data_IF_698696500800
#
_entry.id   IF_698696500800
#
_cell.length_a   1.000
_cell.length_b   1.000
_cell.length_c   1.000
_cell.angle_alpha   90.00
_cell.angle_beta   90.00
_cell.angle_gamma   90.00
#
_symmetry.space_group_name_H-M   'P 1'
#
loop_
_entity.id
_entity.type
_entity.pdbx_description
1 polymer ?
#
# COMPACT_ATOMS: atom_id res chain seq x y z
N UNK A 1 -12.90 16.10 -8.69
CA UNK A 1 -12.42 15.75 -7.13
C UNK A 1 -13.00 15.76 -6.25
N UNK A 2 -13.98 15.13 -4.99
CA UNK A 2 -14.68 16.47 -3.94
C UNK A 2 -14.04 16.21 -2.74
N UNK A 3 -13.81 17.43 -1.81
CA UNK A 3 -13.31 17.64 -0.70
C UNK A 3 -13.00 16.90 0.18
N UNK A 4 -14.05 16.69 1.16
CA UNK A 4 -14.54 15.34 2.10
C UNK A 4 -14.16 14.29 1.91
N UNK A 5 -13.76 13.39 0.64
CA UNK A 5 -13.21 12.26 0.05
C UNK A 5 -14.94 11.33 0.49
N UNK A 6 -16.08 11.95 0.57
CA UNK A 6 -16.65 11.49 1.22
C UNK A 6 -17.50 11.96 -0.24
N UNK A 7 -17.42 10.52 -0.91
CA UNK A 7 -18.50 10.35 -2.14
C UNK A 7 -19.68 9.32 -1.81
N UNK A 8 -21.17 9.85 -2.25
CA UNK A 8 -22.36 8.91 -1.93
C UNK A 8 -22.42 8.54 -2.91
N UNK A 9 -23.14 7.22 -2.87
CA UNK A 9 -24.10 6.61 -4.78
C UNK A 9 -25.53 7.14 -4.73
N UNK A 10 -26.33 7.55 -5.17
CA UNK A 10 -27.73 7.35 -5.32
C UNK A 10 -27.56 6.17 -6.61
N UNK A 11 -28.70 5.12 -6.80
CA UNK A 11 -28.96 4.12 -7.57
C UNK A 11 -30.30 5.04 -8.21
N UNK A 12 -30.08 5.08 -9.65
CA UNK A 12 -30.88 5.34 -10.61
C UNK A 12 -31.53 4.63 -11.44
N UNK A 13 -31.25 4.34 -12.99
CA UNK A 13 -30.65 3.63 -14.26
C UNK A 13 -29.40 3.24 -14.36
N UNK A 14 -28.03 3.90 -13.04
CA UNK A 14 -27.22 3.54 -13.65
C UNK A 14 -26.17 4.66 -12.09
N UNK A 15 -25.62 3.98 -11.04
CA UNK A 15 -25.29 4.57 -9.59
C UNK A 15 -24.28 6.06 -10.44
N UNK A 16 -24.53 6.70 -9.78
CA UNK A 16 -24.21 7.66 -9.92
C UNK A 16 -23.24 8.46 -8.34
N UNK A 17 -21.98 8.73 -8.03
CA UNK A 17 -20.96 9.46 -7.49
C UNK A 17 -21.49 10.35 -7.49
N UNK A 18 -21.19 11.34 -6.23
CA UNK A 18 -21.65 12.89 -5.99
C UNK A 18 -20.85 13.31 -4.93
N UNK A 19 -20.62 14.18 -4.99
CA UNK A 19 -19.45 15.27 -3.95
C UNK A 19 -20.84 15.64 -2.70
N UNK A 20 -20.93 15.63 -1.34
CA UNK A 20 -21.74 16.40 -0.66
C UNK A 20 -22.14 17.45 -0.18
N UNK A 21 -21.01 18.45 -1.00
CA UNK A 21 -20.80 19.80 -0.76
C UNK A 21 -20.66 20.16 -2.42
N UNK A 22 -19.33 20.21 -2.55
CA UNK A 22 -18.90 20.93 -3.98
C UNK A 22 -17.97 19.91 -4.75
N UNK A 23 -17.76 20.37 -5.80
CA UNK A 23 -16.80 19.86 -6.67
C UNK A 23 -15.53 20.97 -6.83
N UNK A 24 -14.29 20.51 -6.52
CA UNK A 24 -12.69 20.83 -6.52
C UNK A 24 -13.04 21.39 -8.31
N UNK A 25 -12.37 22.46 -8.37
CA UNK A 25 -12.14 23.08 -9.62
C UNK A 25 -10.89 22.56 -10.14
N UNK A 26 -9.98 22.20 -9.61
CA UNK A 26 -8.64 21.36 -9.98
C UNK A 26 -8.68 19.67 -9.53
N UNK A 27 -8.76 19.18 -10.56
CA UNK A 27 -8.13 17.36 -10.04
C UNK A 27 -7.11 17.25 -9.82
N UNK A 28 -6.00 16.95 -8.77
CA UNK A 28 -5.00 16.58 -8.94
C UNK A 28 -4.77 14.99 -8.57
N UNK A 29 -3.64 14.38 -8.95
CA UNK A 29 -3.07 13.15 -8.49
C UNK A 29 -1.61 13.10 -8.38
N UNK A 30 -1.36 13.46 -7.17
CA UNK A 30 -0.09 14.02 -6.40
C UNK A 30 0.29 14.98 -6.46
N UNK A 31 1.66 15.67 -7.54
CA UNK A 31 1.72 16.80 -7.45
C UNK A 31 1.09 17.43 -8.64
N UNK A 32 0.36 16.65 -9.77
CA UNK A 32 -0.13 16.46 -11.02
C UNK A 32 -1.77 17.39 -11.38
N UNK A 33 -2.10 18.08 -12.17
CA UNK A 33 -3.22 18.68 -12.47
C UNK A 33 -3.18 17.49 -13.29
N UNK A 34 -4.41 16.53 -13.14
CA UNK A 34 -4.77 15.80 -14.46
C UNK A 34 -5.04 16.27 -14.93
N UNK A 35 -5.16 16.05 -16.79
CA UNK A 35 -6.02 16.50 -17.74
C UNK A 35 -7.24 16.62 -17.58
N UNK A 36 -7.69 17.63 -18.26
CA UNK A 36 -9.22 17.69 -18.15
C UNK A 36 -9.91 16.58 -19.30
N UNK A 37 -8.94 16.06 -20.25
CA UNK A 37 -9.61 15.14 -20.98
C UNK A 37 -9.53 13.51 -20.24
N UNK A 38 -9.18 13.33 -19.44
CA UNK A 38 -9.06 12.71 -18.18
C UNK A 38 -10.13 12.22 -17.13
N UNK A 39 -10.96 13.35 -16.93
CA UNK A 39 -11.58 13.20 -16.23
C UNK A 39 -12.96 13.13 -16.29
N UNK A 40 -13.94 12.46 -15.88
CA UNK A 40 -15.51 12.46 -15.43
C UNK A 40 -15.76 13.73 -15.01
N UNK A 41 -17.27 14.19 -15.24
CA UNK A 41 -17.99 15.28 -15.01
C UNK A 41 -17.91 14.57 -13.59
N UNK A 42 -18.48 15.41 -12.57
CA UNK A 42 -18.48 15.81 -11.23
C UNK A 42 -20.20 15.96 -11.21
N UNK A 43 -20.45 15.19 -9.95
CA UNK A 43 -22.20 15.23 -9.74
C UNK A 43 -22.33 16.41 -8.31
N UNK A 44 -22.80 17.15 -7.95
CA UNK A 44 -23.52 17.67 -6.71
C UNK A 44 -24.88 17.30 -6.58
N UNK A 45 -25.20 16.58 -5.02
CA UNK A 45 -26.65 16.17 -5.40
C UNK A 45 -27.48 16.47 -3.90
N UNK A 46 -28.46 17.74 -4.32
CA UNK A 46 -29.10 18.45 -3.06
C UNK A 46 -30.48 17.31 -2.57
N UNK A 47 -30.08 16.75 -1.06
CA UNK A 47 -30.97 15.93 -0.72
C UNK A 47 -31.10 14.63 -0.73
N UNK A 48 -29.85 13.74 -1.85
CA UNK A 48 -29.39 12.99 -2.20
C UNK A 48 -30.91 12.60 -3.20
N UNK A 49 -31.51 13.62 -3.58
CA UNK A 49 -32.34 13.22 -4.85
C UNK A 49 -32.32 13.49 -6.40
N UNK A 50 -31.96 14.80 -6.29
CA UNK A 50 -31.96 16.01 -7.73
C UNK A 50 -29.83 16.00 -7.96
N UNK A 51 -29.28 15.74 -8.59
CA UNK A 51 -28.06 15.54 -8.99
C UNK A 51 -27.48 16.52 -10.22
N UNK A 52 -27.01 17.95 -9.89
CA UNK A 52 -26.89 18.27 -11.12
C UNK A 52 -24.82 18.14 -11.37
N UNK A 53 -25.02 17.89 -12.93
CA UNK A 53 -23.45 17.51 -13.50
C UNK A 53 -22.68 18.85 -13.60
N UNK A 54 -21.69 18.85 -13.25
CA UNK A 54 -20.51 19.99 -12.85
C UNK A 54 -19.03 19.89 -13.72
N UNK A 55 -19.41 21.07 -14.69
CA UNK A 55 -17.56 20.27 -15.71
C UNK A 55 -18.62 19.89 -16.90
N UNK A 56 -17.29 19.38 -17.59
CA UNK A 56 -17.66 19.12 -18.90
C UNK A 56 -16.76 17.38 -19.09
N UNK A 57 -17.58 16.69 -19.91
CA UNK A 57 -16.70 15.32 -19.88
C UNK A 57 -15.98 15.25 -20.70
N UNK A 58 -14.45 14.78 -20.78
CA UNK A 58 -13.74 14.21 -21.24
C UNK A 58 -14.23 12.92 -21.63
N UNK A 59 -13.31 12.67 -22.49
CA UNK A 59 -13.21 11.70 -23.70
C UNK A 59 -12.96 10.42 -22.60
N UNK A 60 -12.30 10.31 -21.93
CA UNK A 60 -11.19 9.08 -20.76
C UNK A 60 -10.04 8.68 -21.88
N UNK A 61 -9.55 7.35 -21.01
CA UNK A 61 -8.06 6.87 -21.24
C UNK A 61 -8.62 5.81 -21.88
N UNK A 62 -8.30 4.91 -22.89
CA UNK A 62 -8.70 3.40 -23.10
C UNK A 62 -7.31 2.86 -22.32
N UNK A 63 -7.44 2.46 -21.46
CA UNK A 63 -5.94 2.17 -20.79
C UNK A 63 -6.39 1.12 -19.28
N UNK A 64 -5.58 0.47 -18.72
CA UNK A 64 -6.33 -0.25 -17.46
C UNK A 64 -5.30 0.23 -16.10
N UNK A 65 -4.60 0.92 -16.51
CA UNK A 65 -3.88 2.27 -15.40
C UNK A 65 -3.27 3.25 -16.13
N UNK A 66 -3.31 4.55 -15.02
CA UNK A 66 -2.48 6.02 -15.80
C UNK A 66 -1.64 6.25 -14.44
N UNK A 67 -0.15 6.08 -15.32
CA UNK A 67 0.74 6.42 -14.01
C UNK A 67 1.04 8.30 -14.27
N UNK A 68 0.55 9.21 -13.49
CA UNK A 68 1.08 10.36 -13.57
C UNK A 68 2.95 10.71 -13.28
N UNK A 69 3.68 10.96 -14.11
CA UNK A 69 5.05 11.11 -13.45
C UNK A 69 5.17 12.73 -13.48
N UNK A 70 5.83 12.96 -12.13
CA UNK A 70 6.48 14.42 -11.94
C UNK A 70 7.83 14.44 -11.66
N UNK A 71 8.51 15.55 -11.95
CA UNK A 71 10.17 15.86 -11.53
C UNK A 71 10.06 17.22 -10.58
N UNK A 72 9.17 17.02 -9.36
CA UNK A 72 9.19 18.38 -9.01
C UNK A 72 10.19 18.40 -7.40
N UNK A 73 10.50 19.01 -7.04
CA UNK A 73 11.06 19.22 -5.70
C UNK A 73 9.65 19.80 -4.62
N UNK A 74 9.46 18.90 -3.73
CA UNK A 74 8.54 19.10 -2.91
C UNK A 74 8.95 18.99 -1.55
N UNK A 75 7.79 19.30 -0.67
CA UNK A 75 8.28 19.18 0.74
C UNK A 75 8.12 17.27 1.25
N UNK A 76 7.87 16.36 0.78
CA UNK A 76 7.76 15.26 0.03
C UNK A 76 9.04 14.73 0.19
N UNK A 77 10.16 15.47 -0.54
CA UNK A 77 11.66 15.46 -1.54
C UNK A 77 12.58 15.89 -0.23
N UNK A 78 12.08 16.45 0.97
CA UNK A 78 13.04 16.97 2.04
C UNK A 78 13.69 15.79 2.58
N UNK A 79 13.26 14.89 3.36
CA UNK A 79 13.89 13.90 4.10
C UNK A 79 14.80 12.97 3.47
N UNK A 80 16.24 13.02 3.95
CA UNK A 80 17.55 12.29 3.47
C UNK A 80 17.36 11.74 2.34
N UNK A 81 16.85 10.76 2.73
CA UNK A 81 16.57 9.03 1.93
C UNK A 81 15.80 9.32 0.57
N UNK A 82 14.66 10.23 0.65
CA UNK A 82 13.59 10.20 -0.49
C UNK A 82 14.32 10.54 -1.65
N UNK A 83 14.19 9.55 -2.45
CA UNK A 83 14.29 9.93 -4.09
C UNK A 83 13.20 9.95 -5.18
N UNK A 84 12.03 9.04 -4.35
CA UNK A 84 11.23 9.64 -4.69
C UNK A 84 9.73 9.46 -4.03
N UNK A 85 8.44 10.15 -4.34
CA UNK A 85 7.33 9.25 -3.94
C UNK A 85 5.91 8.80 -4.65
N UNK A 86 5.18 7.96 -4.30
CA UNK A 86 3.98 7.41 -5.01
C UNK A 86 2.68 7.27 -4.28
N UNK A 87 2.05 7.52 -5.23
CA UNK A 87 0.55 6.91 -4.16
C UNK A 87 -0.52 6.50 -5.55
N UNK A 88 -1.35 5.93 -5.07
CA UNK A 88 -2.44 6.19 -5.74
C UNK A 88 -3.50 7.54 -6.03
N UNK A 89 -4.03 7.47 -6.67
CA UNK A 89 -4.81 8.38 -6.76
C UNK A 89 -6.65 8.01 -7.16
N UNK A 90 -6.96 7.29 -7.66
CA UNK A 90 -8.45 6.30 -8.07
C UNK A 90 -8.61 5.27 -8.08
N UNK A 91 -9.17 4.78 -7.81
CA UNK A 91 -10.02 3.14 -7.33
C UNK A 91 -10.71 3.34 -8.56
N UNK A 92 -11.09 2.22 -9.11
CA UNK A 92 -12.06 1.25 -10.14
C UNK A 92 -13.23 1.27 -9.38
N UNK A 93 -14.40 1.63 -9.82
CA UNK A 93 -15.60 1.30 -9.28
C UNK A 93 -16.58 0.18 -8.57
N UNK A 94 -15.84 -1.11 -9.32
CA UNK A 94 -16.56 -2.18 -9.12
C UNK A 94 -15.67 -3.21 -8.18
N UNK A 95 -14.47 -3.28 -8.66
CA UNK A 95 -13.20 -4.20 -7.74
C UNK A 95 -12.31 -3.33 -6.83
N UNK A 96 -12.74 -1.73 -6.55
CA UNK A 96 -12.08 -1.24 -6.22
C UNK A 96 -10.22 -1.05 -6.59
N UNK A 97 -9.94 -1.60 -7.81
CA UNK A 97 -8.76 -1.94 -8.33
C UNK A 97 -8.40 -0.54 -8.19
N UNK A 98 -6.88 -0.21 -7.77
CA UNK A 98 -6.23 1.45 -8.35
C UNK A 98 -6.22 1.58 -9.87
N UNK A 99 -6.44 2.13 -10.64
CA UNK A 99 -6.79 2.87 -12.39
C UNK A 99 -6.11 3.88 -12.24
N UNK A 100 -4.92 4.85 -11.52
CA UNK A 100 -4.33 6.00 -11.16
C UNK A 100 -4.19 5.87 -10.51
N UNK A 101 -2.45 6.19 -10.39
CA UNK A 101 -1.63 6.36 -9.45
C UNK A 101 -0.63 7.96 -10.09
N UNK A 102 -0.15 8.72 -8.97
CA UNK A 102 1.19 9.24 -9.22
C UNK A 102 2.44 8.86 -8.82
N UNK A 103 3.95 9.11 -9.38
CA UNK A 103 5.24 9.12 -8.74
C UNK A 103 5.83 10.58 -9.52
N UNK A 104 6.40 10.57 -8.34
CA UNK A 104 7.24 12.02 -8.15
C UNK A 104 8.41 11.91 -7.91
N UNK A 105 9.98 11.97 -8.54
CA UNK A 105 10.55 12.17 -8.28
C UNK A 105 12.16 13.32 -8.07
N UNK A 106 12.38 13.29 -7.07
CA UNK A 106 13.09 14.32 -6.32
C UNK A 106 14.04 14.90 -7.38
N UNK A 107 14.14 15.79 -8.14
CA UNK A 107 15.39 16.00 -8.58
C UNK A 107 16.46 16.44 -8.15
N UNK A 108 16.38 17.22 -6.43
CA UNK A 108 18.19 17.36 -6.03
C UNK A 108 18.84 16.47 -5.86
N UNK A 109 18.02 14.88 -5.63
CA UNK A 109 18.80 13.49 -5.56
C UNK A 109 19.40 13.37 -6.60
N UNK A 110 18.71 13.80 -7.88
CA UNK A 110 19.16 12.91 -9.00
C UNK A 110 20.53 13.71 -9.77
N UNK A 111 20.86 14.57 -8.69
CA UNK A 111 22.41 15.68 -9.25
C UNK A 111 23.38 15.79 -7.96
N UNK A 112 23.14 14.85 -7.65
CA UNK A 112 23.95 15.58 -5.60
C UNK A 112 25.15 15.10 -5.21
N UNK A 113 24.87 13.62 -5.60
CA UNK A 113 25.96 13.12 -5.43
C UNK A 113 27.76 12.97 -6.18
N UNK A 114 28.61 13.12 -5.74
CA UNK A 114 29.92 13.25 -6.30
C UNK A 114 30.52 11.81 -7.10
N UNK A 115 29.72 10.76 -6.62
CA UNK A 115 29.58 9.51 -6.57
C UNK A 115 28.17 8.71 -7.39
N UNK A 116 27.27 9.58 -7.85
CA UNK A 116 26.15 9.45 -8.49
C UNK A 116 24.84 8.62 -7.71
N UNK A 117 24.04 8.46 -8.17
CA UNK A 117 22.85 7.45 -7.54
C UNK A 117 23.49 6.50 -8.80
N UNK A 118 23.31 5.61 -8.54
CA UNK A 118 23.51 4.11 -8.85
C UNK A 118 22.35 4.09 -9.90
N UNK A 119 22.47 3.82 -11.01
CA UNK A 119 20.96 3.72 -11.92
C UNK A 119 20.14 2.39 -11.38
N UNK A 120 20.98 1.40 -11.18
CA UNK A 120 20.45 0.31 -10.23
C UNK A 120 19.44 0.87 -8.70
N UNK A 121 20.01 1.25 -8.21
CA UNK A 121 19.37 1.89 -7.34
C UNK A 121 17.86 2.49 -7.18
N UNK A 122 18.09 3.77 -8.56
CA UNK A 122 16.87 4.72 -8.92
C UNK A 122 16.03 3.61 -9.66
N UNK A 123 16.09 2.72 -10.57
CA UNK A 123 15.26 1.36 -10.73
C UNK A 123 14.66 1.01 -10.04
N UNK A 124 15.02 0.63 -8.98
CA UNK A 124 14.94 -0.33 -7.51
C UNK A 124 13.74 0.86 -6.99
N UNK A 125 13.67 2.15 -6.56
CA UNK A 125 13.51 2.79 -6.00
C UNK A 125 12.00 3.16 -6.89
N UNK A 126 12.11 3.54 -8.08
CA UNK A 126 11.24 3.67 -9.25
C UNK A 126 10.41 2.19 -9.05
N UNK A 127 10.45 1.29 -8.86
CA UNK A 127 9.74 0.25 -9.00
C UNK A 127 8.58 -0.07 -7.64
N UNK A 128 9.69 0.07 -6.69
CA UNK A 128 9.03 0.13 -4.82
C UNK A 128 8.09 1.27 -5.16
N UNK A 129 8.27 2.34 -5.53
CA UNK A 129 7.27 3.32 -5.56
C UNK A 129 5.90 2.76 -6.29
N UNK A 130 6.29 2.32 -7.65
CA UNK A 130 4.99 1.50 -8.88
C UNK A 130 4.05 0.92 -7.46
N UNK A 131 4.51 0.01 -6.78
CA UNK A 131 3.97 -1.10 -6.21
C UNK A 131 3.17 -0.46 -4.67
N UNK A 132 3.88 0.90 -4.73
CA UNK A 132 2.73 1.63 -3.52
C UNK A 132 1.55 2.28 -4.61
N UNK A 133 1.56 2.21 -5.67
CA UNK A 133 0.10 2.63 -6.36
C UNK A 133 -0.58 1.66 -6.80
N UNK A 134 -0.14 0.42 -6.80
CA UNK A 134 -0.62 -0.49 -7.41
C UNK A 134 -1.14 -2.07 -6.16
N UNK A 135 -0.76 -2.12 -4.69
CA UNK A 135 -1.15 -2.87 -3.70
C UNK A 135 -0.63 -2.16 -2.37
N UNK A 136 0.60 -1.75 -2.52
CA UNK A 136 0.81 -1.79 -0.65
C UNK A 136 0.91 -0.35 -0.41
N UNK A 137 -0.21 -0.03 -0.42
CA UNK A 137 -0.71 1.18 0.44
C UNK A 137 -1.48 0.89 2.06
N UNK A 138 -1.54 1.54 3.06
CA UNK A 138 -2.17 1.45 3.85
C UNK A 138 -3.96 1.99 3.71
N UNK A 139 -3.80 2.43 2.44
CA UNK A 139 -5.23 3.26 2.68
C UNK A 139 -5.98 2.30 1.37
N UNK A 140 -5.19 1.67 0.99
CA UNK A 140 -5.71 0.16 -0.08
C UNK A 140 -6.06 -0.95 0.61
N UNK A 141 -5.88 -1.42 1.92
CA UNK A 141 -5.68 -2.49 2.70
C UNK A 141 -7.09 -3.28 2.78
N UNK A 142 -8.08 -2.04 2.96
CA UNK A 142 -9.48 -2.16 3.51
C UNK A 142 -10.40 -2.33 2.38
N UNK A 143 -9.81 -2.34 0.58
CA UNK A 143 -10.17 -2.28 -0.69
C UNK A 143 -9.67 -3.43 -0.80
N UNK A 144 -9.17 -4.65 -0.32
CA UNK A 144 -8.90 -6.08 -0.71
C UNK A 144 -10.13 -6.73 -1.46
N UNK A 145 -10.39 -7.65 -1.93
CA UNK A 145 -10.95 -8.78 -2.20
C UNK A 145 -11.10 -9.96 -2.68
N UNK A 146 -11.63 -10.84 -2.19
CA UNK A 146 -11.21 -12.29 -2.23
C UNK A 146 -11.19 -12.93 -3.59
N UNK A 147 -10.60 -13.82 -4.04
CA UNK A 147 -10.56 -14.52 -5.01
C UNK A 147 -12.18 -14.73 -6.07
N UNK A 148 -12.85 -14.76 -5.31
CA UNK A 148 -14.56 -14.44 -5.84
C UNK A 148 -14.62 -12.97 -6.23
N UNK A 149 -14.00 -12.18 -5.85
CA UNK A 149 -13.97 -10.49 -6.26
C UNK A 149 -15.28 -9.88 -5.00
N UNK A 150 -15.40 -10.32 -3.50
CA UNK A 150 -16.21 -10.46 -2.80
C UNK A 150 -15.37 -9.28 -1.49
N UNK A 151 -15.77 -8.03 -1.09
CA UNK A 151 -14.95 -7.50 -0.64
C UNK A 151 -14.61 -8.02 0.45
N UNK A 152 -13.28 -8.27 1.46
CA UNK A 152 -13.21 -8.52 2.51
C UNK A 152 -13.59 -7.33 3.71
N UNK A 153 -13.28 -6.58 3.59
CA UNK A 153 -13.73 -5.17 4.45
C UNK A 153 -15.85 -4.91 4.39
N UNK A 154 -16.01 -5.12 5.39
CA UNK A 154 -17.66 -4.58 5.05
C UNK A 154 -18.15 -3.38 4.79
N UNK A 155 -18.93 -3.07 3.57
CA UNK A 155 -19.09 -1.63 3.11
C UNK A 155 -20.16 -1.29 3.48
N UNK A 156 -20.47 0.40 3.32
CA UNK A 156 -21.70 0.97 4.11
C UNK A 156 -22.52 1.23 2.49
N UNK A 157 -23.75 0.58 2.83
CA UNK A 157 -24.23 0.98 1.36
C UNK A 157 -24.62 2.26 0.53
N UNK A 158 -24.31 3.00 1.63
CA UNK A 158 -24.92 4.22 1.03
C UNK A 158 -23.71 5.15 -0.24
N UNK A 159 -22.48 4.64 0.21
CA UNK A 159 -21.34 5.02 -0.82
C UNK A 159 -20.39 4.10 -1.21
N UNK A 160 -20.48 2.56 -0.89
CA UNK A 160 -19.98 1.31 -1.60
C UNK A 160 -18.39 1.46 -1.03
N UNK A 161 -18.09 2.00 0.21
CA UNK A 161 -16.70 2.16 0.52
C UNK A 161 -16.54 1.73 1.96
N UNK A 162 -15.15 0.68 2.50
CA UNK A 162 -15.08 0.42 3.77
C UNK A 162 -16.31 1.42 5.15
N UNK A 163 -16.70 0.39 5.46
CA UNK A 163 -17.77 0.99 6.58
C UNK A 163 -16.71 1.85 7.71
N UNK A 164 -15.83 1.40 8.15
CA UNK A 164 -14.78 2.28 9.16
C UNK A 164 -13.85 3.44 8.75
N UNK A 165 -13.88 4.30 8.38
CA UNK A 165 -12.79 5.24 8.86
C UNK A 165 -12.47 6.12 9.87
N UNK A 166 -10.74 5.25 9.91
CA UNK A 166 -10.05 6.42 11.07
C UNK A 166 -9.85 7.39 10.69
N UNK A 167 -10.52 8.80 11.37
CA UNK A 167 -10.01 9.94 11.13
C UNK A 167 -8.44 10.21 11.46
N UNK A 168 -8.07 10.11 12.44
CA UNK A 168 -6.49 10.31 12.82
C UNK A 168 -5.49 9.21 11.94
N UNK A 169 -5.78 9.00 11.22
CA UNK A 169 -4.26 7.64 10.52
C UNK A 169 -4.97 7.99 8.93
N UNK A 170 -6.56 8.47 8.83
CA UNK A 170 -6.64 8.89 7.41
C UNK A 170 -6.78 8.09 6.20
N UNK A 171 -6.93 7.04 6.84
CA UNK A 171 -7.44 5.59 6.06
C UNK A 171 -8.42 4.67 6.55
N UNK A 172 -9.18 3.88 5.79
CA UNK A 172 -9.85 2.88 6.17
C UNK A 172 -9.74 1.63 6.85
N UNK A 173 -10.35 1.25 7.90
CA UNK A 173 -9.86 0.33 8.73
C UNK A 173 -9.85 -0.63 7.66
N UNK A 174 -9.60 -1.96 7.94
CA UNK A 174 -9.14 -3.15 7.13
C UNK A 174 -10.05 -4.20 7.88
N UNK A 175 -10.63 -5.51 7.72
CA UNK A 175 -10.94 -6.37 7.80
C UNK A 175 -9.61 -7.31 8.75
N UNK A 176 -10.01 -7.99 9.66
CA UNK A 176 -8.65 -8.65 10.39
C UNK A 176 -8.43 -10.19 9.92
N UNK A 177 -9.22 -10.05 9.07
CA UNK A 177 -8.40 -10.99 7.67
C UNK A 177 -7.67 -10.79 6.59
N UNK A 178 -7.74 -9.31 6.41
CA UNK A 178 -6.32 -8.83 6.23
C UNK A 178 -5.25 -8.58 6.81
N UNK A 179 -5.68 -7.66 7.84
CA UNK A 179 -4.34 -6.98 8.59
C UNK A 179 -5.12 -7.24 10.25
N UNK A 180 -3.79 -7.83 10.96
CA UNK A 180 -4.26 -8.44 12.29
C UNK A 180 -3.05 -7.88 13.11
N UNK A 181 -3.43 -7.43 14.71
CA UNK A 181 -2.77 -7.38 15.51
C UNK A 181 -2.53 -8.17 16.11
N UNK A 182 -1.14 -8.73 16.34
CA UNK A 182 -1.04 -9.35 17.13
C UNK A 182 0.17 -9.16 18.10
N UNK A 183 0.04 -9.72 19.39
CA UNK A 183 0.72 -9.37 20.77
C UNK A 183 1.83 -11.21 21.19
N UNK A 184 2.84 -10.20 20.87
CA UNK A 184 3.99 -11.64 20.88
C UNK A 184 4.58 -11.10 23.00
N UNK A 185 4.10 -12.21 23.64
CA UNK A 185 4.77 -12.06 25.52
C UNK A 185 6.24 -12.37 25.27
N UNK A 186 6.54 -11.67 26.20
CA UNK A 186 7.95 -11.94 26.92
C UNK A 186 8.78 -11.34 26.04
N UNK A 187 8.68 -10.26 25.09
CA UNK A 187 9.70 -10.06 24.25
C UNK A 187 10.95 -9.60 24.41
N UNK A 188 12.07 -10.38 24.83
CA UNK A 188 13.66 -9.93 25.21
C UNK A 188 13.82 -8.94 24.68
N UNK A 189 14.55 -7.95 25.51
CA UNK A 189 14.84 -6.08 24.94
C UNK A 189 16.33 -6.25 25.28
N UNK A 190 16.89 -5.12 25.66
CA UNK A 190 18.52 -5.16 26.38
C UNK A 190 17.95 -4.81 27.75
N UNK A 191 16.67 -3.79 28.32
CA UNK A 191 16.06 -3.33 29.48
C UNK A 191 14.76 -4.10 29.83
N UNK A 192 14.79 -5.43 29.60
CA UNK A 192 13.63 -6.16 29.87
C UNK A 192 13.17 -7.08 29.12
N UNK A 193 11.99 -7.44 29.63
CA UNK A 193 11.08 -8.25 28.62
C UNK A 193 9.44 -7.52 28.99
N UNK A 194 9.46 -7.23 27.21
CA UNK A 194 8.07 -6.22 27.42
C UNK A 194 7.10 -7.03 26.29
N UNK A 195 5.86 -6.57 26.22
CA UNK A 195 4.86 -7.35 25.28
C UNK A 195 5.18 -6.30 24.15
N UNK A 196 5.25 -6.99 23.04
CA UNK A 196 5.40 -6.33 21.72
C UNK A 196 4.28 -6.98 20.64
N UNK A 197 3.34 -5.45 20.63
CA UNK A 197 2.11 -5.58 19.64
C UNK A 197 3.11 -4.89 17.76
N UNK A 198 2.82 -6.41 17.27
CA UNK A 198 3.06 -6.51 15.56
C UNK A 198 1.97 -6.26 14.71
N UNK A 199 1.98 -5.81 13.69
CA UNK A 199 0.67 -5.28 12.87
C UNK A 199 0.88 -6.46 11.70
N UNK A 200 0.38 -7.34 11.04
CA UNK A 200 0.53 -8.43 10.10
C UNK A 200 -0.19 -8.49 8.75
N UNK A 201 0.24 -8.59 8.10
CA UNK A 201 -0.81 -8.74 6.76
C UNK A 201 -0.91 -10.37 6.69
N UNK A 202 -1.70 -10.76 6.76
CA UNK A 202 -2.42 -12.21 7.28
C UNK A 202 -3.47 -12.77 5.98
N UNK A 203 -3.41 -11.97 4.61
CA UNK A 203 -4.27 -12.66 3.73
C UNK A 203 -3.26 -14.33 3.37
N UNK A 204 -4.71 -14.59 2.67
CA UNK A 204 -4.20 -16.72 2.42
C UNK A 204 -2.73 -16.65 1.64
N UNK A 205 -2.48 -15.91 0.63
CA UNK A 205 -0.88 -16.27 0.52
C UNK A 205 -0.24 -15.72 0.71
N UNK A 206 -0.36 -14.62 0.95
CA UNK A 206 0.60 -13.88 1.97
C UNK A 206 1.29 -14.76 3.40
N UNK A 207 0.45 -15.59 3.81
CA UNK A 207 0.51 -16.56 5.02
C UNK A 207 1.15 -17.44 4.65
N UNK A 208 0.71 -18.35 3.37
CA UNK A 208 1.38 -19.47 2.63
C UNK A 208 2.82 -19.47 2.27
N UNK A 209 3.29 -17.90 2.15
CA UNK A 209 4.76 -17.70 1.55
C UNK A 209 5.56 -17.32 2.74
N UNK A 210 5.19 -16.57 3.96
CA UNK A 210 5.97 -16.66 4.83
C UNK A 210 5.92 -18.05 5.91
N UNK A 211 4.95 -18.72 5.92
CA UNK A 211 5.07 -20.03 6.43
C UNK A 211 6.08 -21.17 5.73
N UNK A 212 6.45 -21.20 4.54
CA UNK A 212 7.21 -21.51 3.41
C UNK A 212 8.36 -21.19 3.78
N UNK A 213 8.93 -19.82 3.71
CA UNK A 213 9.59 -19.21 3.48
C UNK A 213 11.00 -19.30 4.63
N UNK A 214 10.07 -18.99 6.00
CA UNK A 214 10.64 -19.48 7.18
C UNK A 214 10.59 -20.52 7.94
N UNK A 215 9.99 -21.59 7.44
CA UNK A 215 9.75 -22.76 7.56
C UNK A 215 9.06 -22.68 8.94
N UNK A 216 7.77 -22.22 9.19
CA UNK A 216 7.07 -22.08 10.54
C UNK A 216 5.65 -22.01 10.01
N UNK A 217 5.26 -23.38 10.24
CA UNK A 217 3.36 -23.35 9.83
C UNK A 217 3.05 -22.87 10.88
N UNK A 218 3.01 -22.39 12.06
CA UNK A 218 2.14 -21.47 12.96
C UNK A 218 2.71 -20.15 13.06
N UNK A 219 2.95 -19.66 11.79
CA UNK A 219 3.34 -18.26 11.29
C UNK A 219 1.76 -17.57 10.77
N UNK A 220 1.38 -16.64 11.36
CA UNK A 220 -0.14 -15.65 10.75
C UNK A 220 0.13 -15.18 9.83
N UNK A 221 0.85 -14.33 9.24
CA UNK A 221 1.07 -13.10 8.62
C UNK A 221 2.25 -13.26 8.47
N UNK A 222 2.56 -11.72 7.49
CA UNK A 222 3.60 -10.99 7.26
C UNK A 222 3.69 -9.92 8.49
N UNK A 223 5.14 -9.30 8.57
CA UNK A 223 4.84 -8.52 9.67
C UNK A 223 5.23 -7.28 8.96
N UNK A 224 4.28 -5.81 8.73
CA UNK A 224 4.67 -4.56 8.49
C UNK A 224 5.66 -3.94 9.48
N UNK A 225 6.32 -3.34 8.94
CA UNK A 225 7.30 -2.14 8.93
C UNK A 225 6.30 -1.28 10.62
N UNK A 226 7.20 -1.50 12.11
CA UNK A 226 6.65 -0.79 12.99
C UNK A 226 7.48 0.14 13.08
N UNK A 227 8.41 0.96 12.71
CA UNK A 227 9.58 1.87 12.73
C UNK A 227 9.29 3.08 12.06
N UNK A 228 9.39 4.07 12.42
CA UNK A 228 8.76 5.60 11.64
C UNK A 228 7.63 6.25 11.78
N UNK A 229 7.24 7.28 11.38
CA UNK A 229 6.51 8.02 11.30
C UNK A 229 5.10 7.02 11.00
N UNK A 230 3.93 7.69 10.87
CA UNK A 230 2.19 6.99 10.47
C UNK A 230 2.40 6.49 9.04
N UNK A 231 3.07 7.32 7.73
CA UNK A 231 3.68 7.16 6.58
C UNK A 231 4.24 5.91 5.74
N UNK A 232 5.04 5.39 7.34
CA UNK A 232 6.69 4.65 7.05
C UNK A 232 5.78 3.18 7.60
N UNK A 233 5.47 3.26 9.01
CA UNK A 233 4.18 1.95 9.62
C UNK A 233 3.24 1.99 8.81
N UNK A 234 3.26 0.57 8.70
CA UNK A 234 1.76 0.16 7.85
C UNK A 234 2.25 -0.20 6.33
N UNK A 235 2.94 0.88 5.43
CA UNK A 235 2.81 0.33 4.27
C UNK A 235 4.34 0.01 3.60
N UNK A 236 4.81 -1.17 4.66
CA UNK A 236 6.22 -1.25 3.80
C UNK A 236 6.28 -2.81 4.75
N UNK A 237 7.23 -3.87 4.60
CA UNK A 237 7.73 -5.21 5.01
C UNK A 237 8.24 -4.88 6.40
N UNK A 238 8.25 -5.27 7.45
CA UNK A 238 8.95 -5.39 8.33
C UNK A 238 10.51 -5.77 8.17
N UNK A 239 11.31 -4.77 7.81
CA UNK A 239 12.47 -4.77 7.26
C UNK A 239 13.44 -6.12 7.75
N UNK A 240 13.26 -6.16 9.52
CA UNK A 240 14.29 -6.84 10.22
C UNK A 240 13.43 -8.47 9.60
N UNK A 241 13.02 -8.88 8.73
CA UNK A 241 12.32 -10.03 8.79
C UNK A 241 12.39 -10.21 7.06
N UNK A 242 12.35 -9.28 6.52
CA UNK A 242 12.64 -9.21 4.93
C UNK A 242 13.35 -7.91 4.55
N UNK A 243 14.49 -7.93 4.73
CA UNK A 243 16.05 -7.17 4.48
C UNK A 243 16.23 -6.80 3.27
N UNK A 244 16.26 -7.80 2.39
CA UNK A 244 16.58 -8.12 0.83
C UNK A 244 14.99 -7.51 -0.05
N UNK A 245 13.74 -7.96 0.46
CA UNK A 245 12.19 -7.31 -0.11
C UNK A 245 12.57 -5.79 -1.05
N UNK A 246 12.02 -5.57 -1.66
CA UNK A 246 11.45 -4.67 -2.44
C UNK A 246 10.64 -3.65 -1.82
N UNK A 247 10.05 -4.04 -1.09
CA UNK A 247 8.82 -3.17 -0.70
C UNK A 247 9.19 -3.35 1.10
N UNK A 248 10.39 -3.22 1.64
CA UNK A 248 11.09 -2.56 3.27
C UNK A 248 11.31 -1.35 2.82
N UNK A 249 11.26 -0.40 4.05
CA UNK A 249 11.07 0.67 4.13
C UNK A 249 12.44 1.82 4.33
N UNK A 250 13.62 0.72 3.59
CA UNK A 250 14.92 1.36 3.11
C UNK A 250 15.41 0.64 2.26
N UNK A 251 16.12 1.10 1.47
CA UNK A 251 16.89 0.48 0.32
C UNK A 251 18.13 -0.48 1.31
N UNK A 252 18.15 -1.92 0.46
CA UNK A 252 19.27 -2.64 1.08
C UNK A 252 19.86 -2.85 -0.46
N UNK A 253 21.30 -3.06 -0.79
CA UNK A 253 21.79 -3.78 -1.80
C UNK A 253 20.95 -5.09 -2.18
N UNK A 254 20.61 -5.30 -3.43
CA UNK A 254 20.15 -6.58 -4.28
C UNK A 254 18.79 -6.76 -4.07
N UNK A 255 18.42 -5.78 -3.40
CA UNK A 255 16.43 -5.66 -3.47
C UNK A 255 15.78 -6.29 -4.40
N UNK A 256 15.06 -7.20 -4.12
CA UNK A 256 14.04 -8.08 -4.62
C UNK A 256 12.68 -7.71 -4.98
N UNK A 257 11.56 -8.31 -6.19
CA UNK A 257 10.37 -8.01 -5.96
C UNK A 257 10.36 -9.82 -5.74
N UNK A 258 9.85 -10.31 -4.58
CA UNK A 258 10.16 -11.29 -4.09
C UNK A 258 8.43 -12.25 -3.94
N UNK A 259 8.18 -14.03 -3.66
CA UNK A 259 6.92 -14.07 -3.90
C UNK A 259 5.66 -13.74 -2.88
N UNK A 260 6.64 -12.94 -1.94
CA UNK A 260 5.77 -12.55 -0.92
C UNK A 260 4.98 -11.13 -1.52
N UNK A 261 5.80 -10.13 -2.07
CA UNK A 261 5.26 -9.23 -2.40
C UNK A 261 4.19 -9.60 -3.93
N UNK A 262 4.29 -10.81 -4.33
CA UNK A 262 3.26 -10.75 -5.65
C UNK A 262 2.18 -11.88 -5.37
N UNK A 263 2.24 -12.62 -3.76
CA UNK A 263 1.13 -13.11 -3.31
C UNK A 263 0.14 -11.74 -2.67
N UNK A 264 0.98 -10.45 -2.12
CA UNK A 264 -0.10 -9.80 -1.92
C UNK A 264 -1.03 -9.33 -3.05
N UNK A 265 0.21 -8.64 -3.95
CA UNK A 265 -0.50 -8.31 -5.54
C UNK A 265 -1.71 -9.05 -5.75
N UNK A 266 -2.44 -10.82 -5.49
CA UNK A 266 -2.51 -11.74 -5.89
C UNK A 266 -3.64 -11.58 -4.88
N UNK A 267 -3.66 -11.25 -3.36
CA UNK A 267 -4.74 -11.40 -2.56
C UNK A 267 -5.15 -10.02 -2.39
N UNK A 268 -4.79 -9.15 -3.13
CA UNK A 268 -5.61 -7.78 -3.36
C UNK A 268 -6.94 -8.49 -4.20
N UNK A 269 -6.96 -9.33 -4.74
CA UNK A 269 -7.91 -9.65 -5.82
C UNK A 269 -8.12 -8.60 -7.04
N UNK A 270 -7.02 -8.57 -7.31
CA UNK A 270 -7.04 -7.18 -8.56
C UNK A 270 -6.11 -7.75 -9.79
N UNK A 271 -5.19 -8.67 -9.54
CA UNK A 271 -4.04 -9.18 -10.38
C UNK A 271 -3.81 -10.89 -10.32
N UNK A 272 -3.76 -11.37 -11.93
CA UNK A 272 -3.63 -12.46 -11.64
C UNK A 272 -1.83 -12.66 -11.58
N UNK A 273 -1.24 -13.16 -11.01
CA UNK A 273 0.12 -13.06 -10.85
C UNK A 273 1.35 -14.07 -11.13
N UNK A 274 1.83 -14.18 -12.01
CA UNK A 274 2.60 -14.94 -12.36
C UNK A 274 4.10 -15.12 -11.78
N UNK A 275 4.56 -15.97 -10.86
CA UNK A 275 5.58 -16.49 -10.17
C UNK A 275 6.74 -16.87 -10.50
N UNK A 276 6.85 -16.73 -11.68
CA UNK A 276 7.79 -17.18 -12.47
C UNK A 276 8.81 -15.82 -12.40
N UNK A 277 8.18 -14.70 -12.25
CA UNK A 277 8.91 -13.16 -11.92
C UNK A 277 9.68 -12.85 -10.90
N UNK A 278 9.06 -13.67 -9.86
CA UNK A 278 9.22 -13.80 -8.17
C UNK A 278 11.10 -14.15 -8.11
N UNK A 279 11.59 -13.43 -7.38
CA UNK A 279 13.29 -13.89 -7.20
C UNK A 279 13.03 -14.45 -5.59
N UNK A 280 14.11 -15.24 -5.59
CA UNK A 280 14.38 -15.95 -4.27
C UNK A 280 14.77 -14.67 -3.53
N UNK A 281 13.24 -14.75 -2.29
CA UNK A 281 14.22 -14.15 -1.30
C UNK A 281 14.88 -15.31 -0.35
N UNK A 282 16.39 -14.52 0.18
CA UNK A 282 17.22 -15.22 0.93
C UNK A 282 17.18 -15.31 2.31
N UNK A 283 17.08 -13.78 2.76
CA UNK A 283 17.10 -13.55 4.10
C UNK A 283 16.53 -13.90 5.07
N UNK A 284 16.35 -14.74 6.35
CA UNK A 284 15.60 -15.35 7.07
C UNK A 284 15.33 -16.77 6.73
N UNK A 285 15.60 -17.39 5.59
CA UNK A 285 14.92 -18.68 4.61
C UNK A 285 15.75 -19.78 5.49
N UNK A 286 14.34 -20.52 5.40
CA UNK A 286 14.42 -21.57 6.75
C UNK A 286 15.04 -21.69 8.15
N UNK A 287 15.00 -20.75 9.12
CA UNK A 287 15.13 -20.30 9.97
C UNK A 287 14.68 -20.50 11.30
N UNK A 288 13.08 -21.16 11.02
CA UNK A 288 11.85 -21.65 11.32
C UNK A 288 11.47 -20.45 12.48
N UNK A 289 10.72 -20.75 13.37
CA UNK A 289 9.57 -20.02 14.23
C UNK A 289 10.65 -19.31 14.88
N UNK A 290 11.50 -19.46 15.70
CA UNK A 290 11.94 -18.77 16.52
C UNK A 290 13.06 -17.35 15.93
N UNK A 291 13.24 -17.66 14.81
CA UNK A 291 13.78 -16.44 14.09
C UNK A 291 12.47 -15.32 14.06
N UNK A 292 11.28 -15.94 13.67
CA UNK A 292 10.42 -14.83 13.33
C UNK A 292 9.39 -14.80 14.36
N UNK A 293 9.31 -15.00 15.08
CA UNK A 293 8.42 -14.92 16.19
C UNK A 293 8.46 -14.21 17.95
N UNK A 294 10.44 -14.54 17.63
CA UNK A 294 10.98 -13.93 18.73
C UNK A 294 12.00 -12.66 18.54
N UNK A 295 12.35 -11.73 19.43
CA UNK A 295 13.14 -10.98 19.42
C UNK A 295 14.60 -10.98 18.76
N UNK A 296 15.64 -10.35 17.94
CA UNK A 296 16.80 -10.39 17.83
C UNK A 296 18.10 -10.96 18.46
N UNK A 297 17.17 -10.17 20.05
CA UNK A 297 18.31 -10.61 21.08
C UNK A 297 17.57 -11.93 21.85
N UNK A 298 16.44 -12.44 21.82
CA UNK A 298 16.29 -13.59 22.15
C UNK A 298 17.22 -15.01 21.22
N UNK A 299 16.94 -14.53 19.99
CA UNK A 299 17.33 -15.07 18.44
C UNK A 299 18.69 -15.54 18.10
N UNK A 300 19.79 -14.64 18.83
CA UNK A 300 20.85 -14.53 19.32
C UNK A 300 21.36 -15.14 20.42
N UNK A 301 20.82 -14.93 21.64
CA UNK A 301 21.12 -15.72 22.85
C UNK A 301 21.25 -17.05 22.58
N UNK A 302 19.64 -17.49 22.00
CA UNK A 302 19.50 -18.92 21.43
C UNK A 302 20.60 -19.36 20.84
N UNK A 303 21.21 -19.27 20.46
CA UNK A 303 22.26 -19.37 18.98
C UNK A 303 24.17 -19.10 19.83
N UNK A 304 24.06 -18.65 20.71
CA UNK A 304 25.57 -18.55 21.62
C UNK A 304 25.17 -19.55 22.68
N UNK A 305 24.29 -19.90 22.93
CA UNK A 305 23.92 -21.50 23.94
C UNK A 305 23.61 -22.48 23.27
N UNK A 306 24.56 -22.80 21.84
CA UNK A 306 24.89 -23.97 21.29
C UNK A 306 26.34 -24.08 20.92
#
# INVERSE_FOLDING_TARGET
QCPSRKMFIVERNYSIHYCSEKCLDETHCGDIIVPEEHLQQCYICKNHQKCDPIGIQGPGVNTEFILYVSVLQTNRCEPIDTLATASFCQLERQQDRPIAGNINVCPKRLRGDRNGIDFDRLVSTIKHEILHTWVFSSGLFAFFRDSNGKPFTERDPATGWPKIYDEKLQIYTPNENVLKQIVRKNWKTRGGLVDKIILMLVTPRVQAVVREHFRCSTLEGAELENQGNVGTALTHWEKRLFEHEIMTGTYTQESVISNLTLALLEDSGWYDVSYEYGKPLLWGRNLGCDFVKTSCKQWIDSKLEK
#
